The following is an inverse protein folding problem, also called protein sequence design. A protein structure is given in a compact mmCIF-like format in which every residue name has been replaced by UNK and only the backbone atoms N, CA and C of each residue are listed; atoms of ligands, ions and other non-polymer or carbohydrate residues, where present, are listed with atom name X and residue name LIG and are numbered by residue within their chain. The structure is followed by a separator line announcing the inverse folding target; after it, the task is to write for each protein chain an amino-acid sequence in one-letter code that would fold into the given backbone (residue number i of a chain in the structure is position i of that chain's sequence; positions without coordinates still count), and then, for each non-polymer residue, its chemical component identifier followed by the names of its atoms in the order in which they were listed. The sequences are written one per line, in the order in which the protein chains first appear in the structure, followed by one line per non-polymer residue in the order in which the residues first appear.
data_IF_819160614078
#
_entry.id   IF_819160614078
#
_cell.length_a   1.000
_cell.length_b   1.000
_cell.length_c   1.000
_cell.angle_alpha   90.00
_cell.angle_beta   90.00
_cell.angle_gamma   90.00
#
_symmetry.space_group_name_H-M   'P 1'
#
loop_
_entity.id
_entity.type
_entity.pdbx_description
1 polymer ?
#
# COMPACT_ATOMS: atom_id res chain seq x y z
N UNK A 1 11.47 -30.70 -12.99
CA UNK A 1 12.05 -29.57 -11.94
C UNK A 1 11.92 -28.59 -12.30
N UNK A 2 10.55 -28.90 -11.04
CA UNK A 2 9.02 -27.82 -10.71
C UNK A 2 9.98 -26.97 -10.03
N UNK A 3 10.55 -25.50 -10.64
CA UNK A 3 10.62 -24.33 -9.20
C UNK A 3 9.50 -23.87 -9.05
N UNK A 4 9.42 -24.17 -7.48
CA UNK A 4 8.52 -23.81 -6.40
C UNK A 4 9.20 -22.18 -6.65
N UNK A 5 8.27 -20.94 -7.30
CA UNK A 5 8.52 -20.12 -6.52
C UNK A 5 8.18 -19.63 -5.63
N UNK A 6 9.23 -19.10 -4.50
CA UNK A 6 9.15 -19.20 -2.46
C UNK A 6 8.59 -18.00 -2.98
N UNK A 7 7.46 -17.47 -2.51
CA UNK A 7 7.34 -15.91 -2.64
C UNK A 7 8.02 -15.07 -2.00
N UNK A 8 8.07 -13.85 -2.03
CA UNK A 8 8.54 -12.54 -1.41
C UNK A 8 9.19 -13.05 0.16
N UNK A 9 10.11 -13.18 0.19
CA UNK A 9 10.88 -12.94 1.46
C UNK A 9 10.02 -12.15 2.24
N UNK A 10 10.00 -11.77 3.94
CA UNK A 10 9.29 -10.82 4.70
C UNK A 10 10.97 -9.77 4.56
N UNK A 11 11.97 -9.93 4.08
CA UNK A 11 12.81 -8.53 3.98
C UNK A 11 12.02 -8.00 2.47
N UNK A 12 11.73 -8.96 1.50
CA UNK A 12 11.59 -8.35 0.41
C UNK A 12 10.21 -7.97 0.20
N UNK A 13 9.14 -7.93 1.04
CA UNK A 13 7.85 -7.15 1.23
C UNK A 13 8.36 -6.38 2.07
N UNK A 14 8.72 -6.10 3.08
CA UNK A 14 8.89 -4.59 3.70
C UNK A 14 9.65 -3.60 2.61
N UNK A 15 10.74 -3.57 1.71
CA UNK A 15 11.03 -3.21 0.95
C UNK A 15 10.15 -2.75 -0.41
N UNK A 16 9.42 -3.54 -0.22
CA UNK A 16 7.61 -3.47 -1.49
C UNK A 16 7.27 -2.14 -0.93
N UNK A 17 6.47 -2.84 0.34
CA UNK A 17 5.69 -1.77 1.15
C UNK A 17 6.13 -0.48 1.38
N UNK A 18 7.00 -0.05 1.63
CA UNK A 18 7.98 1.10 1.58
C UNK A 18 8.24 1.77 0.58
N UNK A 19 8.58 1.20 -0.84
CA UNK A 19 8.46 2.17 -2.21
C UNK A 19 7.00 2.39 -2.19
N UNK A 20 5.93 1.22 -1.84
CA UNK A 20 4.52 1.60 -2.46
C UNK A 20 3.98 2.69 -1.56
N UNK A 21 4.29 2.82 -0.22
CA UNK A 21 4.16 4.06 0.54
C UNK A 21 4.37 5.41 -0.06
N UNK A 22 5.89 5.39 -0.16
CA UNK A 22 6.69 6.37 -0.87
C UNK A 22 6.08 6.95 -2.06
N UNK A 23 5.44 5.48 -3.00
CA UNK A 23 5.15 6.33 -4.31
C UNK A 23 3.39 7.24 -4.12
N UNK A 24 2.90 6.54 -3.17
CA UNK A 24 1.47 6.56 -2.84
C UNK A 24 1.58 8.19 -2.28
N UNK A 25 2.55 8.39 -1.66
CA UNK A 25 2.68 10.11 -0.96
C UNK A 25 3.37 10.91 -1.49
N UNK A 26 3.75 10.82 -2.97
CA UNK A 26 4.23 11.51 -3.90
C UNK A 26 3.18 11.97 -4.91
N UNK A 27 2.26 10.69 -5.30
CA UNK A 27 0.98 10.54 -5.64
C UNK A 27 -0.42 11.84 -4.99
N UNK A 28 -0.34 11.80 -3.65
CA UNK A 28 -0.64 12.42 -2.97
C UNK A 28 -0.41 14.14 -3.04
N UNK A 29 0.53 13.93 -2.44
CA UNK A 29 1.32 15.47 -2.55
C UNK A 29 1.05 16.23 -4.12
N UNK A 30 1.49 15.74 -4.54
CA UNK A 30 0.91 15.97 -6.29
C UNK A 30 -0.58 16.28 -6.55
N UNK A 31 -1.12 15.42 -6.36
CA UNK A 31 -2.59 15.79 -6.21
C UNK A 31 -3.26 16.72 -5.43
N UNK A 32 -2.87 16.49 -3.87
CA UNK A 32 -3.01 18.52 -3.30
C UNK A 32 -2.78 19.66 -4.18
N UNK A 33 -1.45 19.26 -4.40
CA UNK A 33 -0.74 20.52 -5.62
C UNK A 33 -1.57 21.08 -6.13
N UNK A 34 -2.15 20.14 -6.99
CA UNK A 34 -3.02 20.51 -8.55
C UNK A 34 -4.49 20.73 -7.64
N UNK A 35 -4.90 20.30 -6.52
CA UNK A 35 -6.21 20.47 -6.22
C UNK A 35 -5.91 22.33 -5.52
N UNK A 36 -5.03 22.53 -5.03
CA UNK A 36 -4.80 23.47 -4.39
C UNK A 36 -5.01 24.97 -5.40
N UNK A 37 -4.06 24.51 -6.75
CA UNK A 37 -2.97 25.72 -7.79
C UNK A 37 -4.30 25.26 -8.76
N UNK A 38 -4.80 24.43 -9.60
CA UNK A 38 -5.49 23.77 -10.39
C UNK A 38 -6.14 25.31 -11.51
N UNK A 39 -6.15 25.22 -13.03
CA UNK A 39 -6.04 26.02 -13.70
C UNK A 39 -8.22 26.41 -13.46
N UNK A 40 -8.84 25.15 -12.97
CA UNK A 40 -10.28 25.10 -13.14
C UNK A 40 -10.72 24.41 -12.52
N UNK A 41 -12.06 24.27 -11.66
CA UNK A 41 -12.79 23.59 -11.19
C UNK A 41 -12.99 22.48 -11.53
N UNK A 42 -12.80 22.09 -12.43
CA UNK A 42 -12.83 20.53 -12.89
C UNK A 42 -11.12 19.62 -12.66
N UNK A 43 -10.50 20.40 -12.91
CA UNK A 43 -9.16 19.94 -12.86
C UNK A 43 -8.70 19.99 -11.06
N UNK A 44 -9.36 20.40 -10.31
CA UNK A 44 -9.42 20.81 -9.01
C UNK A 44 -10.39 19.80 -8.10
N UNK A 45 -11.45 19.66 -8.74
CA UNK A 45 -12.34 18.32 -8.64
C UNK A 45 -11.81 16.92 -8.39
N UNK A 46 -11.23 16.54 -9.89
CA UNK A 46 -10.49 15.58 -10.31
C UNK A 46 -9.13 15.35 -9.36
N UNK A 47 -8.22 15.83 -9.01
CA UNK A 47 -7.61 16.16 -8.01
C UNK A 47 -8.04 15.59 -6.11
N UNK A 48 -8.98 16.54 -6.27
CA UNK A 48 -9.24 15.78 -4.99
C UNK A 48 -10.17 14.34 -4.93
N UNK A 49 -10.43 13.66 -5.98
CA UNK A 49 -11.14 12.40 -5.97
C UNK A 49 -9.95 11.94 -6.33
N UNK A 50 -8.43 12.17 -6.98
CA UNK A 50 -7.17 11.66 -6.47
C UNK A 50 -6.40 11.22 -5.54
N UNK A 51 -6.43 12.71 -4.69
CA UNK A 51 -6.04 12.58 -3.34
C UNK A 51 -7.13 11.78 -2.61
N UNK A 52 -8.59 11.48 -2.47
CA UNK A 52 -9.26 10.46 -1.96
C UNK A 52 -8.89 8.97 -2.33
N UNK A 53 -8.54 8.64 -3.41
CA UNK A 53 -8.21 7.56 -3.79
C UNK A 53 -6.85 6.72 -3.43
N UNK A 54 -6.22 7.91 -3.47
CA UNK A 54 -4.60 7.78 -2.46
C UNK A 54 -4.89 7.86 -1.04
N UNK A 55 -5.77 8.42 -0.31
CA UNK A 55 -5.77 7.84 0.77
C UNK A 55 -6.59 6.38 1.02
N UNK A 56 -7.22 6.05 0.42
CA UNK A 56 -7.75 4.51 0.33
C UNK A 56 -7.12 3.89 0.23
N UNK A 57 -5.71 3.55 -0.76
CA UNK A 57 -4.62 2.91 -1.19
C UNK A 57 -3.71 2.82 -0.04
N UNK A 58 -3.39 3.70 0.82
CA UNK A 58 -2.49 3.90 1.76
C UNK A 58 -3.44 3.40 2.75
N UNK A 59 -4.42 3.08 2.98
CA UNK A 59 -5.55 2.80 4.11
C UNK A 59 -5.65 1.02 3.67
N UNK A 60 -5.54 0.54 2.99
CA UNK A 60 -5.35 -1.09 1.97
C UNK A 60 -4.30 -1.10 2.53
N UNK A 61 -2.93 -0.42 1.93
CA UNK A 61 -1.77 -1.10 1.86
C UNK A 61 -0.88 -1.66 3.07
N UNK A 62 -1.84 -1.10 4.38
CA UNK A 62 -1.44 -0.74 5.70
C UNK A 62 -2.56 -2.13 6.06
N UNK A 63 -3.79 -2.22 5.88
CA UNK A 63 -4.51 -3.53 5.89
C UNK A 63 -4.06 -4.86 5.22
N UNK A 64 -3.22 -4.78 4.17
CA UNK A 64 -2.71 -5.91 3.46
C UNK A 64 -1.40 -6.52 4.43
N UNK A 65 -0.16 -5.26 4.56
CA UNK A 65 0.45 -5.70 5.74
C UNK A 65 -0.11 -5.85 6.83
N UNK A 66 -0.76 -5.75 7.83
CA UNK A 66 -1.29 -6.52 9.05
C UNK A 66 -1.51 -7.95 8.93
N UNK A 67 -2.60 -8.06 7.62
CA UNK A 67 -2.96 -9.35 7.44
C UNK A 67 -1.72 -10.55 7.17
N UNK A 68 -0.84 -10.32 6.08
CA UNK A 68 0.32 -11.06 5.84
C UNK A 68 1.22 -10.71 7.92
N UNK A 69 1.18 -10.14 8.34
CA UNK A 69 1.76 -10.28 9.90
C UNK A 69 1.20 -11.28 10.63
N UNK A 70 -0.28 -10.88 10.85
CA UNK A 70 -1.78 -12.14 11.45
C UNK A 70 -1.11 -13.52 10.75
N UNK A 71 -0.56 -13.67 9.34
CA UNK A 71 -0.72 -14.80 9.14
C UNK A 71 0.43 -15.14 8.92
N UNK A 72 1.30 -14.60 9.53
CA UNK A 72 3.03 -14.99 10.04
C UNK A 72 3.37 -15.51 11.35
N UNK A 73 2.34 -14.98 12.19
CA UNK A 73 2.09 -15.10 13.70
C UNK A 73 1.34 -16.73 13.92
N UNK A 74 0.55 -16.97 12.84
CA UNK A 74 -0.52 -18.18 13.12
C UNK A 74 -0.10 -19.70 13.02
N UNK A 75 1.63 -19.60 12.74
CA UNK A 75 1.73 -21.09 12.76
C UNK A 75 1.65 -21.92 13.76
N UNK A 76 1.80 -22.94 13.78
CA UNK A 76 0.37 -24.21 14.92
C UNK A 76 1.64 -24.05 16.26
N UNK A 77 1.06 -24.41 16.99
CA UNK A 77 1.69 -25.39 18.42
C UNK A 77 2.35 -26.19 18.36
N UNK A 78 3.68 -27.08 18.22
CA UNK A 78 4.03 -28.10 17.97
C UNK A 78 3.83 -29.37 19.00
N UNK A 79 2.52 -28.99 20.29
CA UNK A 79 2.69 -29.54 21.65
C UNK A 79 1.50 -30.17 21.67
N UNK A 80 0.13 -29.93 20.62
CA UNK A 80 -0.85 -30.68 21.20
C UNK A 80 -0.28 -32.60 20.39
N UNK A 81 -0.07 -32.71 21.43
CA UNK A 81 -0.09 -34.88 22.20
C UNK A 81 0.34 -35.91 20.83
#
# INVERSE_FOLDING_TARGET
MTREASGPSAPDLAALFHRLNNQLGVILANAELVEARGPDRETSARAGQIVASAVEAITTAREIRGAIERSASAEPDPSAD
#
